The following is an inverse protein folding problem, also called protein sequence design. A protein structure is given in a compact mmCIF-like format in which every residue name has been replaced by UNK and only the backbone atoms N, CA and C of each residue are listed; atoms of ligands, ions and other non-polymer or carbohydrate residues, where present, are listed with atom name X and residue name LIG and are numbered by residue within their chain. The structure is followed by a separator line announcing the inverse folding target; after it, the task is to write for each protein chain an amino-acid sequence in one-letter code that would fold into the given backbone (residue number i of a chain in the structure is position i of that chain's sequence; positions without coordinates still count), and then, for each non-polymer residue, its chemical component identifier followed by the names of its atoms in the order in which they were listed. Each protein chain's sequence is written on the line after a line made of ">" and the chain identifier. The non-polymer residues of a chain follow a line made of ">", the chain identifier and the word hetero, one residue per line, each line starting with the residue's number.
data_IF_920976133311
#
_entry.id   IF_920976133311
#
_cell.length_a   1.000
_cell.length_b   1.000
_cell.length_c   1.000
_cell.angle_alpha   90.00
_cell.angle_beta   90.00
_cell.angle_gamma   90.00
#
_symmetry.space_group_name_H-M   'P 1'
#
loop_
_entity.id
_entity.type
_entity.pdbx_description
1 polymer ?
#
# COMPACT_ATOMS: atom_id res chain seq x y z
N UNK A 1 36.51 -36.07 3.91
CA UNK A 1 35.86 -36.75 2.51
C UNK A 1 34.55 -37.40 3.13
N UNK A 2 33.68 -36.11 2.54
CA UNK A 2 32.43 -36.06 3.40
C UNK A 2 31.30 -36.52 1.87
N UNK A 3 30.75 -37.63 1.99
CA UNK A 3 29.73 -38.46 0.96
C UNK A 3 29.04 -36.94 0.21
N UNK A 4 28.65 -36.34 -0.98
CA UNK A 4 27.87 -35.72 -1.51
C UNK A 4 26.48 -35.82 -1.73
N UNK A 5 26.57 -37.23 -1.33
CA UNK A 5 24.36 -37.53 -0.79
C UNK A 5 24.06 -37.14 0.51
N UNK A 6 25.25 -37.03 1.65
CA UNK A 6 24.67 -36.59 2.89
C UNK A 6 23.99 -35.01 2.97
N UNK A 7 24.42 -33.68 2.25
CA UNK A 7 24.20 -32.36 2.31
C UNK A 7 22.82 -32.47 1.40
N UNK A 8 22.40 -32.92 0.44
CA UNK A 8 21.01 -32.80 -0.01
C UNK A 8 20.38 -33.27 0.55
N UNK A 9 20.54 -34.23 1.38
CA UNK A 9 19.44 -35.15 2.55
C UNK A 9 18.97 -34.19 3.80
N UNK A 10 20.15 -33.28 4.26
CA UNK A 10 19.86 -32.55 5.09
C UNK A 10 19.08 -31.76 4.74
N UNK A 11 19.40 -31.22 3.49
CA UNK A 11 18.50 -29.76 3.06
C UNK A 11 16.95 -30.27 2.76
N UNK A 12 16.97 -31.12 2.07
CA UNK A 12 15.14 -31.62 2.02
C UNK A 12 14.92 -32.03 3.47
N UNK A 13 15.46 -32.77 4.44
CA UNK A 13 15.15 -32.74 5.98
C UNK A 13 14.70 -31.37 6.79
N UNK A 14 15.78 -30.07 6.20
CA UNK A 14 15.58 -28.65 7.16
C UNK A 14 14.35 -28.50 6.12
N UNK A 15 13.97 -28.34 4.91
CA UNK A 15 13.12 -27.99 3.85
C UNK A 15 12.01 -28.43 4.53
N UNK A 16 11.50 -30.18 4.42
CA UNK A 16 10.53 -30.44 5.02
C UNK A 16 10.32 -30.08 6.36
N UNK A 17 11.28 -29.85 7.08
CA UNK A 17 10.58 -29.46 8.92
C UNK A 17 10.61 -28.00 8.97
N UNK A 18 10.57 -27.08 8.14
CA UNK A 18 10.76 -25.98 7.77
C UNK A 18 9.28 -25.91 7.21
N UNK A 19 8.99 -26.65 6.17
CA UNK A 19 7.34 -26.93 5.67
C UNK A 19 6.70 -27.07 6.60
N UNK A 20 7.01 -28.27 7.88
CA UNK A 20 6.10 -28.72 8.41
C UNK A 20 5.67 -28.22 9.66
N UNK A 21 6.86 -27.27 11.07
CA UNK A 21 6.72 -26.01 11.08
C UNK A 21 5.76 -24.74 10.83
N UNK A 22 5.85 -24.56 10.12
CA UNK A 22 4.76 -23.56 8.82
C UNK A 22 3.52 -24.35 8.90
N UNK A 23 3.36 -25.70 8.72
CA UNK A 23 2.04 -26.14 8.70
C UNK A 23 1.33 -26.83 9.85
N UNK A 24 1.77 -26.12 11.33
CA UNK A 24 1.50 -26.29 12.13
C UNK A 24 0.86 -25.17 12.77
N UNK A 25 1.49 -23.93 12.27
CA UNK A 25 1.48 -22.45 12.71
C UNK A 25 0.19 -21.68 12.22
N UNK A 26 -0.93 -22.99 10.30
CA UNK A 26 -1.91 -22.48 10.34
C UNK A 26 -3.34 -22.93 10.59
N UNK A 27 -3.40 -22.90 12.24
CA UNK A 27 -5.17 -23.21 12.43
C UNK A 27 -4.82 -21.35 13.19
N UNK A 28 -4.71 -20.48 12.89
CA UNK A 28 -5.59 -19.66 12.65
C UNK A 28 -4.84 -18.33 12.69
N UNK A 29 -4.21 -17.80 11.76
CA UNK A 29 -3.60 -16.69 11.99
C UNK A 29 -4.61 -15.35 11.95
N UNK A 30 -4.37 -14.50 12.89
CA UNK A 30 -5.43 -13.36 13.00
C UNK A 30 -5.09 -12.37 12.54
N UNK A 31 -6.78 -11.82 11.48
CA UNK A 31 -6.95 -10.90 10.92
C UNK A 31 -6.20 -9.53 11.05
N UNK A 32 -6.18 -9.46 12.33
CA UNK A 32 -4.96 -8.02 12.72
C UNK A 32 -4.60 -8.65 14.12
N UNK A 33 -2.70 -8.18 13.75
CA UNK A 33 -1.49 -8.27 14.24
C UNK A 33 -1.49 -7.02 15.42
N UNK A 34 -2.62 -7.05 16.04
CA UNK A 34 -1.71 -5.64 17.85
C UNK A 34 -0.63 -5.47 17.79
N UNK A 35 0.23 -5.27 17.37
CA UNK A 35 1.75 -4.82 18.11
C UNK A 35 1.44 -3.39 18.70
N UNK A 36 1.99 -3.40 20.04
CA UNK A 36 2.23 -2.38 20.95
C UNK A 36 3.09 -1.19 20.37
N UNK A 37 2.88 -0.33 20.20
CA UNK A 37 3.27 0.91 19.69
C UNK A 37 4.69 1.71 19.92
N UNK A 38 5.35 1.04 21.05
CA UNK A 38 6.82 1.41 21.06
C UNK A 38 7.58 1.02 19.64
N UNK A 39 7.97 0.46 19.18
CA UNK A 39 8.42 0.03 17.51
C UNK A 39 7.00 0.71 16.31
N UNK A 40 7.11 2.18 16.28
CA UNK A 40 6.73 2.78 15.43
C UNK A 40 7.28 2.24 13.88
N UNK A 41 6.45 1.63 13.06
CA UNK A 41 6.65 0.74 11.62
C UNK A 41 5.41 1.11 10.58
N UNK A 42 5.84 0.95 9.59
CA UNK A 42 4.91 1.34 8.90
C UNK A 42 3.68 -0.27 8.66
N UNK A 43 4.34 -1.15 8.91
CA UNK A 43 3.79 -2.35 8.96
C UNK A 43 2.56 -2.16 10.62
N UNK A 44 3.18 -1.59 11.84
CA UNK A 44 2.45 -1.69 13.04
C UNK A 44 1.50 -0.57 12.52
N UNK A 45 1.65 0.80 11.56
CA UNK A 45 0.32 1.79 11.39
C UNK A 45 -0.06 1.42 10.39
N UNK A 46 -0.18 0.37 9.64
CA UNK A 46 -0.78 -0.25 8.82
C UNK A 46 -1.92 -1.31 9.54
N UNK A 47 -1.77 -2.02 9.91
CA UNK A 47 -1.99 -3.10 11.31
C UNK A 47 -3.81 -2.08 12.30
N UNK A 48 -2.76 -1.36 12.76
CA UNK A 48 -3.70 -0.47 13.83
C UNK A 48 -4.77 0.73 13.11
N UNK A 49 -4.67 0.95 11.63
CA UNK A 49 -5.42 1.83 10.76
C UNK A 49 -6.36 0.71 10.80
N UNK A 50 -5.72 -0.52 9.76
CA UNK A 50 -6.96 -1.58 9.32
C UNK A 50 -8.21 -1.81 10.53
N UNK A 51 -7.46 -1.98 11.51
CA UNK A 51 -8.15 -2.32 12.61
C UNK A 51 -9.55 -1.45 12.81
N UNK A 52 -9.08 -0.12 13.48
CA UNK A 52 -9.71 1.18 13.04
C UNK A 52 -10.77 1.23 12.34
N UNK A 53 -10.38 1.60 11.31
CA UNK A 53 -10.97 1.34 9.81
C UNK A 53 -12.43 0.47 9.96
N UNK A 54 -11.71 -0.81 10.09
CA UNK A 54 -12.55 -1.69 9.95
C UNK A 54 -14.00 -1.92 10.96
N UNK A 55 -13.85 -1.39 12.39
CA UNK A 55 -14.19 -1.63 13.36
C UNK A 55 -15.81 0.09 12.93
N UNK A 56 -14.82 1.09 12.91
CA UNK A 56 -15.84 2.31 12.07
C UNK A 56 -16.71 1.71 10.91
N UNK A 57 -16.19 1.03 9.80
CA UNK A 57 -16.85 1.12 9.25
C UNK A 57 -17.98 0.08 9.15
N UNK A 58 -17.69 -0.58 9.91
CA UNK A 58 -18.70 -1.82 10.43
C UNK A 58 -19.96 -1.09 11.06
N UNK A 59 -19.89 -0.20 12.10
CA UNK A 59 -20.51 1.33 12.95
C UNK A 59 -21.50 1.78 11.69
N UNK A 60 -20.19 2.42 10.51
CA UNK A 60 -20.47 3.32 9.56
C UNK A 60 -21.82 2.50 8.97
N UNK A 61 -21.70 1.44 8.31
CA UNK A 61 -22.35 0.02 7.18
C UNK A 61 -23.69 -0.12 8.29
N UNK A 62 -23.72 -0.22 9.50
CA UNK A 62 -24.75 -0.25 10.37
C UNK A 62 -25.82 0.62 10.64
N UNK A 63 -25.23 1.94 10.76
CA UNK A 63 -25.92 2.72 11.46
C UNK A 63 -26.27 3.77 9.67
N UNK A 64 -25.72 3.73 8.79
CA UNK A 64 -26.12 4.64 8.23
C UNK A 64 -26.24 4.35 6.49
N UNK A 65 -27.44 4.02 6.36
CA UNK A 65 -28.11 3.61 5.52
C UNK A 65 -27.55 3.85 3.88
N UNK A 66 -27.42 2.74 3.01
CA UNK A 66 -26.92 2.86 1.63
C UNK A 66 -27.86 3.61 0.53
N UNK A 67 -29.34 3.47 0.88
CA UNK A 67 -30.75 4.16 0.62
C UNK A 67 -31.72 5.31 1.49
N UNK A 68 -31.55 6.21 1.17
CA UNK A 68 -32.52 7.00 1.82
C UNK A 68 -33.76 7.30 0.96
N UNK A 69 -34.15 7.30 -0.10
CA UNK A 69 -35.38 6.50 -1.01
C UNK A 69 -35.49 5.60 -1.57
N UNK A 70 -36.36 4.74 -0.80
CA UNK A 70 -36.99 3.52 -0.87
C UNK A 70 -37.78 3.41 -2.31
N UNK A 71 -38.80 4.51 -2.81
CA UNK A 71 -39.60 4.61 -3.89
C UNK A 71 -39.02 3.62 -5.55
N UNK A 72 -39.75 2.79 -6.19
CA UNK A 72 -39.61 2.21 -7.14
C UNK A 72 -39.57 3.63 -8.23
N UNK A 73 -38.68 4.96 -8.16
CA UNK A 73 -38.51 5.41 -9.41
C UNK A 73 -37.34 6.13 -9.73
N UNK A 74 -37.34 6.52 -11.03
CA UNK A 74 -36.00 6.64 -11.63
C UNK A 74 -35.46 8.20 -10.68
N UNK A 75 -36.32 9.03 -9.83
CA UNK A 75 -35.91 9.91 -8.95
C UNK A 75 -35.18 9.56 -8.23
N UNK A 76 -36.17 8.32 -7.35
CA UNK A 76 -35.49 7.77 -5.97
C UNK A 76 -34.04 6.90 -6.36
N UNK A 77 -34.10 6.32 -7.46
CA UNK A 77 -32.78 6.42 -8.29
C UNK A 77 -31.47 7.10 -8.27
N UNK A 78 -31.60 8.19 -9.11
CA UNK A 78 -31.08 9.24 -9.01
C UNK A 78 -30.70 10.15 -7.82
N UNK A 79 -31.70 10.18 -6.53
CA UNK A 79 -31.24 10.29 -5.64
C UNK A 79 -30.58 9.68 -4.26
N UNK A 80 -30.74 8.26 -4.65
CA UNK A 80 -29.73 7.28 -3.67
C UNK A 80 -28.49 7.77 -4.57
N UNK A 81 -28.41 7.76 -5.68
CA UNK A 81 -26.48 7.89 -6.22
C UNK A 81 -26.33 9.58 -5.70
N UNK A 82 -27.07 10.22 -5.93
CA UNK A 82 -26.30 11.66 -5.41
C UNK A 82 -26.08 11.44 -4.12
N UNK A 83 -26.73 11.10 -3.05
CA UNK A 83 -26.65 10.36 -1.80
C UNK A 83 -25.50 10.36 -1.35
N UNK A 84 -25.34 8.80 -2.40
CA UNK A 84 -24.03 8.11 -2.68
C UNK A 84 -22.83 8.69 -2.72
N UNK A 85 -22.89 9.31 -3.33
CA UNK A 85 -21.66 10.24 -3.77
C UNK A 85 -21.75 11.32 -3.07
N UNK A 86 -22.67 12.09 -2.33
CA UNK A 86 -22.22 13.04 -1.40
C UNK A 86 -21.69 12.16 -0.23
N UNK A 87 -22.06 11.00 0.22
CA UNK A 87 -21.16 10.43 1.70
C UNK A 87 -19.92 10.24 1.11
N UNK A 88 -19.65 9.49 -0.32
CA UNK A 88 -18.41 9.40 -0.55
C UNK A 88 -17.59 10.26 -0.50
N UNK A 89 -17.66 11.25 -1.14
CA UNK A 89 -17.37 12.60 -1.04
C UNK A 89 -17.17 13.24 0.41
N UNK A 90 -17.56 12.88 1.25
CA UNK A 90 -17.59 13.75 2.72
C UNK A 90 -17.05 12.20 3.41
N UNK A 91 -17.65 12.20 4.47
CA UNK A 91 -17.10 11.07 5.59
C UNK A 91 -16.74 10.18 4.73
N UNK A 92 -17.12 9.20 3.67
CA UNK A 92 -16.30 7.82 3.56
C UNK A 92 -14.67 8.62 2.91
N UNK A 93 -14.37 9.49 1.85
CA UNK A 93 -13.31 10.51 2.02
C UNK A 93 -12.42 10.31 3.20
N UNK A 94 -12.72 11.21 3.94
CA UNK A 94 -12.07 11.66 5.37
C UNK A 94 -12.09 10.25 6.34
N UNK A 95 -12.89 9.29 6.06
CA UNK A 95 -12.14 7.99 6.88
C UNK A 95 -11.36 7.20 6.07
N UNK A 96 -10.83 7.77 4.61
CA UNK A 96 -9.87 7.14 3.80
C UNK A 96 -8.49 8.08 4.42
N UNK A 97 -8.72 9.10 4.07
CA UNK A 97 -8.03 10.72 4.08
C UNK A 97 -6.92 10.28 5.55
N UNK A 98 -7.49 10.40 6.53
CA UNK A 98 -6.93 10.83 7.49
C UNK A 98 -6.00 9.87 7.78
N UNK A 99 -6.46 8.58 7.59
CA UNK A 99 -5.43 7.08 7.61
C UNK A 99 -4.18 6.87 6.60
N UNK A 100 -4.54 7.67 5.90
CA UNK A 100 -3.53 7.53 4.52
C UNK A 100 -2.38 8.71 4.91
N UNK A 101 -2.78 9.95 5.73
CA UNK A 101 -2.03 10.92 5.95
C UNK A 101 -1.13 10.79 7.01
N UNK A 102 -2.11 10.03 8.28
CA UNK A 102 -1.31 9.47 9.42
C UNK A 102 -0.09 8.49 8.96
N UNK A 103 -0.70 7.44 8.25
CA UNK A 103 0.55 6.34 7.83
C UNK A 103 1.50 6.62 7.29
N UNK A 104 1.44 7.81 6.34
CA UNK A 104 2.47 8.90 5.48
C UNK A 104 3.39 9.18 6.13
N UNK A 105 2.82 10.39 7.10
CA UNK A 105 3.73 11.19 8.34
C UNK A 105 4.43 10.61 9.32
N UNK A 106 3.27 9.70 9.90
CA UNK A 106 3.82 9.21 11.27
C UNK A 106 4.24 7.73 11.40
N UNK A 107 3.87 7.00 10.75
CA UNK A 107 4.22 5.51 10.24
C UNK A 107 5.34 5.27 9.01
N UNK A 108 5.19 6.23 8.29
CA UNK A 108 6.45 6.18 7.26
C UNK A 108 7.54 6.97 7.86
N UNK A 109 7.68 8.41 7.43
CA UNK A 109 8.32 9.69 7.98
C UNK A 109 9.29 9.28 9.27
N UNK A 110 8.36 9.61 10.50
CA UNK A 110 8.62 9.59 11.69
C UNK A 110 9.40 7.79 12.32
N UNK A 111 8.84 7.21 11.62
CA UNK A 111 9.83 5.32 11.46
C UNK A 111 10.42 5.54 10.94
N UNK A 112 10.93 6.08 9.71
CA UNK A 112 12.39 5.99 9.07
C UNK A 112 13.41 6.74 9.82
N UNK A 113 12.61 7.94 10.21
CA UNK A 113 13.61 8.75 11.00
C UNK A 113 14.19 8.11 12.25
N UNK A 114 13.69 7.93 13.06
CA UNK A 114 13.78 6.88 14.79
C UNK A 114 14.75 5.79 13.77
N UNK A 115 14.62 4.79 13.03
CA UNK A 115 15.29 3.98 12.63
C UNK A 115 17.13 4.35 12.03
N UNK A 116 16.77 5.24 11.41
CA UNK A 116 17.94 6.17 10.74
C UNK A 116 18.41 7.03 11.95
N UNK A 117 18.33 7.08 13.26
CA UNK A 117 18.73 8.41 14.57
C UNK A 117 19.01 9.25 13.69
N UNK A 118 17.75 10.09 12.43
CA UNK A 118 17.63 11.14 11.96
C UNK A 118 17.02 12.04 13.04
N UNK A 119 16.99 13.55 12.99
CA UNK A 119 16.57 14.63 14.00
C UNK A 119 15.51 14.20 13.58
N UNK A 120 14.19 13.95 14.34
CA UNK A 120 13.12 14.59 14.11
C UNK A 120 12.63 15.42 14.78
N UNK A 121 12.21 16.61 14.11
CA UNK A 121 11.03 17.77 15.13
C UNK A 121 9.84 17.62 15.38
N UNK A 122 8.84 17.63 14.41
CA UNK A 122 7.78 17.56 14.94
C UNK A 122 7.21 17.14 13.43
N UNK A 123 5.77 16.45 13.12
CA UNK A 123 4.97 16.30 12.32
C UNK A 123 3.84 17.25 12.28
N UNK A 124 2.73 17.70 11.27
CA UNK A 124 1.64 18.21 11.60
C UNK A 124 0.75 17.42 10.25
N UNK A 125 -0.47 17.09 10.85
CA UNK A 125 -2.12 16.45 9.89
C UNK A 125 -2.65 17.67 9.49
N UNK A 126 -2.91 18.16 8.27
CA UNK A 126 -3.85 18.90 8.16
C UNK A 126 -5.08 17.91 7.58
N UNK A 127 -6.69 18.25 8.65
CA UNK A 127 -7.42 17.45 8.29
C UNK A 127 -8.39 18.10 6.99
N UNK A 128 -7.86 19.03 5.91
CA UNK A 128 -8.36 19.04 4.72
C UNK A 128 -7.63 19.26 3.73
N UNK A 129 -8.17 18.76 2.54
CA UNK A 129 -6.92 18.37 1.21
C UNK A 129 -7.04 19.91 0.56
N UNK A 130 -5.87 20.08 -0.22
CA UNK A 130 -4.81 19.60 -0.94
C UNK A 130 -3.62 19.25 0.71
N UNK A 131 -3.88 19.88 1.53
CA UNK A 131 -2.94 20.24 2.40
C UNK A 131 -2.48 18.96 3.41
N UNK A 132 -2.55 18.07 2.95
CA UNK A 132 -2.21 16.92 3.48
C UNK A 132 -1.42 16.64 4.94
N UNK A 133 0.12 16.36 5.29
CA UNK A 133 0.60 16.27 5.93
C UNK A 133 1.99 17.08 5.98
N UNK A 134 2.81 16.82 7.02
CA UNK A 134 4.31 16.81 6.87
C UNK A 134 5.35 16.99 7.48
N UNK A 135 5.85 15.88 7.69
CA UNK A 135 6.91 15.98 8.58
C UNK A 135 8.37 16.70 8.61
N UNK A 136 8.73 17.09 9.59
CA UNK A 136 9.87 17.88 10.15
C UNK A 136 10.97 17.63 10.84
N UNK A 137 12.05 17.49 9.69
CA UNK A 137 13.29 16.63 10.33
C UNK A 137 14.46 18.20 10.43
N UNK A 138 14.45 17.91 11.92
CA UNK A 138 15.72 18.49 12.28
C UNK A 138 17.50 18.54 11.51
N UNK A 139 18.06 19.45 11.56
CA UNK A 139 19.53 19.55 10.53
C UNK A 139 20.16 18.13 11.15
N UNK A 140 20.44 17.02 10.33
CA UNK A 140 21.08 15.74 10.61
C UNK A 140 22.84 16.22 11.18
N UNK A 141 23.19 16.91 12.24
CA UNK A 141 24.20 17.72 12.59
C UNK A 141 25.35 16.48 13.57
N UNK A 142 23.94 15.87 14.55
CA UNK A 142 24.91 14.62 14.92
C UNK A 142 24.89 13.22 14.16
N UNK A 143 23.91 13.00 13.34
CA UNK A 143 24.12 11.60 12.56
C UNK A 143 24.12 12.22 10.91
N UNK A 144 25.31 12.71 10.13
CA UNK A 144 24.96 12.83 8.88
C UNK A 144 24.60 11.82 7.84
N UNK A 145 23.62 11.39 7.60
CA UNK A 145 22.76 10.68 6.45
C UNK A 145 23.54 10.17 5.26
N UNK A 146 23.87 9.21 5.11
CA UNK A 146 24.28 8.59 3.57
C UNK A 146 23.35 8.76 2.66
N UNK A 147 23.50 8.96 1.07
CA UNK A 147 22.64 9.56 0.30
C UNK A 147 21.46 7.98 0.26
N UNK A 148 21.84 6.74 0.14
CA UNK A 148 20.60 5.91 -0.18
C UNK A 148 19.98 6.13 1.42
N UNK A 149 20.45 6.14 3.03
CA UNK A 149 19.42 7.06 4.33
C UNK A 149 18.66 7.90 3.52
N UNK A 150 18.98 9.01 3.17
CA UNK A 150 18.56 10.43 2.68
C UNK A 150 17.43 9.55 1.49
N UNK A 151 17.36 9.00 0.47
CA UNK A 151 16.71 8.08 -0.19
C UNK A 151 15.46 7.55 0.46
N UNK A 152 15.75 6.75 1.23
CA UNK A 152 14.77 5.38 2.15
C UNK A 152 14.09 6.88 2.99
N UNK A 153 14.71 8.09 3.50
CA UNK A 153 14.34 8.84 4.32
C UNK A 153 13.01 9.62 3.41
N UNK A 154 13.13 10.05 2.18
CA UNK A 154 12.18 10.62 1.36
C UNK A 154 11.21 9.74 1.02
N UNK A 155 11.10 8.53 0.74
CA UNK A 155 10.30 7.51 0.18
C UNK A 155 9.39 7.11 1.27
N UNK A 156 9.77 7.42 3.00
CA UNK A 156 9.20 6.52 3.93
C UNK A 156 7.37 6.39 3.74
N UNK A 157 7.23 7.66 3.41
CA UNK A 157 5.25 7.95 3.68
C UNK A 157 5.18 7.53 2.26
N UNK A 158 5.50 7.24 1.18
CA UNK A 158 4.99 6.34 0.11
C UNK A 158 4.76 4.73 0.25
N UNK A 159 6.56 4.63 1.09
CA UNK A 159 6.61 3.14 1.37
C UNK A 159 5.27 2.62 2.57
N UNK A 160 5.23 3.40 3.36
CA UNK A 160 3.97 3.05 3.95
C UNK A 160 3.05 3.07 3.65
N UNK A 161 2.31 3.83 3.04
CA UNK A 161 1.10 3.98 1.86
C UNK A 161 1.03 2.71 1.15
N UNK A 162 1.95 2.72 0.50
CA UNK A 162 2.36 0.76 -0.37
C UNK A 162 2.17 -0.41 0.69
N UNK A 163 3.02 -0.54 1.61
CA UNK A 163 2.58 -1.44 2.84
C UNK A 163 1.29 -1.59 2.85
N UNK A 164 0.14 -0.31 3.61
CA UNK A 164 -1.55 0.16 3.95
C UNK A 164 -1.82 -0.45 2.46
N UNK A 165 -1.90 -0.08 1.51
CA UNK A 165 -2.46 -0.70 0.24
C UNK A 165 -2.53 -1.98 0.38
N UNK A 166 -1.52 -2.51 0.26
CA UNK A 166 -0.63 -4.37 0.12
C UNK A 166 -1.92 -4.81 1.45
N UNK A 167 -1.86 -4.44 2.47
CA UNK A 167 -2.30 -4.96 3.66
C UNK A 167 -3.94 -4.76 3.69
N UNK A 168 -4.50 -3.98 2.99
CA UNK A 168 -6.28 -4.07 2.98
C UNK A 168 -6.22 -5.32 1.72
N UNK A 169 -5.54 -5.18 0.54
CA UNK A 169 -5.58 -6.31 -0.36
C UNK A 169 -5.28 -7.37 -0.03
N UNK A 170 -4.56 -8.09 1.02
CA UNK A 170 -4.39 -9.56 1.45
C UNK A 170 -5.30 -9.25 2.61
N UNK A 171 -5.90 -8.70 3.08
CA UNK A 171 -7.05 -8.93 4.49
C UNK A 171 -8.35 -9.38 3.46
N UNK A 172 -8.61 -8.32 2.57
CA UNK A 172 -9.52 -8.54 1.42
C UNK A 172 -9.73 -9.92 0.86
N UNK A 173 -8.39 -10.77 0.31
CA UNK A 173 -8.19 -11.68 -0.36
C UNK A 173 -8.33 -13.02 0.92
N UNK A 174 -7.86 -12.80 2.12
CA UNK A 174 -8.36 -13.82 3.46
C UNK A 174 -10.16 -13.85 3.51
N UNK A 175 -10.33 -12.41 3.56
CA UNK A 175 -11.92 -12.16 4.05
C UNK A 175 -12.88 -12.88 2.62
N UNK A 176 -12.10 -12.67 1.18
CA UNK A 176 -13.15 -12.81 0.11
C UNK A 176 -13.90 -11.99 -0.36
N UNK A 177 -14.06 -10.80 0.87
CA UNK A 177 -14.83 -9.93 0.70
C UNK A 177 -13.79 -8.32 1.16
N UNK A 178 -14.40 -7.56 -0.07
CA UNK A 178 -13.66 -5.66 0.16
C UNK A 178 -14.65 -5.00 0.48
N UNK A 179 -14.90 -4.72 1.46
CA UNK A 179 -15.86 -3.32 2.31
C UNK A 179 -16.05 -2.06 0.77
N UNK A 180 -16.60 -0.79 1.02
CA UNK A 180 -16.70 0.19 0.52
C UNK A 180 -15.95 0.87 1.31
N UNK A 181 -15.53 1.17 2.62
CA UNK A 181 -14.43 1.46 3.23
C UNK A 181 -12.94 1.00 2.76
N UNK A 182 -12.77 -0.07 2.85
CA UNK A 182 -11.76 -0.74 2.31
C UNK A 182 -11.37 -0.05 1.11
N UNK A 183 -12.01 -0.43 0.00
CA UNK A 183 -12.03 0.10 -1.20
C UNK A 183 -11.15 1.72 -1.39
N UNK A 184 -11.99 2.46 -0.74
CA UNK A 184 -11.73 3.87 -0.59
C UNK A 184 -9.97 3.68 0.28
N UNK A 185 -9.87 3.15 1.35
CA UNK A 185 -8.69 3.11 2.13
C UNK A 185 -7.56 2.67 1.07
N UNK A 186 -7.65 1.79 -0.17
CA UNK A 186 -7.10 1.22 -0.71
C UNK A 186 -6.92 1.81 -1.61
N UNK A 187 -7.42 2.56 -2.46
CA UNK A 187 -7.19 3.60 -3.34
C UNK A 187 -6.85 4.52 -3.16
N UNK A 188 -6.96 5.02 -1.61
CA UNK A 188 -6.09 6.32 -1.59
C UNK A 188 -4.50 6.09 -0.86
N UNK A 189 -4.04 5.43 -0.31
CA UNK A 189 -2.83 4.45 0.07
C UNK A 189 -2.39 3.87 -1.27
N UNK A 190 -2.99 3.58 -2.25
CA UNK A 190 -2.27 2.69 -3.47
C UNK A 190 -1.81 3.85 -4.65
N UNK A 191 -2.66 4.95 -4.39
CA UNK A 191 -2.77 6.27 -5.10
C UNK A 191 -1.68 7.36 -4.61
N UNK A 192 -0.99 6.90 -3.72
CA UNK A 192 -0.01 8.41 -2.94
C UNK A 192 0.92 8.56 -4.01
N UNK A 193 2.13 7.77 -4.30
CA UNK A 193 3.07 7.34 -5.21
C UNK A 193 2.21 8.26 -6.18
N UNK A 194 1.64 7.61 -7.14
CA UNK A 194 1.05 7.66 -8.54
C UNK A 194 0.65 9.86 -8.31
N UNK A 195 0.19 9.87 -7.16
CA UNK A 195 -0.24 11.49 -7.23
C UNK A 195 0.76 12.24 -6.62
N UNK A 196 2.20 11.80 -6.23
CA UNK A 196 3.41 12.51 -5.69
C UNK A 196 4.06 12.73 -7.37
N UNK A 197 4.18 11.99 -8.19
CA UNK A 197 4.59 11.61 -9.74
C UNK A 197 3.87 12.72 -10.24
N UNK A 198 2.55 12.87 -10.21
CA UNK A 198 1.62 13.66 -11.15
C UNK A 198 1.02 15.13 -10.91
N UNK A 199 0.75 15.28 -9.60
CA UNK A 199 0.30 16.78 -9.18
C UNK A 199 1.07 17.43 -8.42
N UNK A 200 2.14 16.76 -8.22
CA UNK A 200 2.66 18.50 -7.15
C UNK A 200 3.34 19.08 -8.04
N UNK A 201 3.94 20.24 -7.21
CA UNK A 201 4.98 21.04 -8.11
C UNK A 201 6.41 20.91 -7.96
N UNK A 202 6.93 20.99 -9.18
CA UNK A 202 8.70 21.23 -9.08
C UNK A 202 9.32 21.93 -8.20
N UNK A 203 8.52 23.23 -7.80
CA UNK A 203 8.75 24.33 -7.08
C UNK A 203 8.70 23.87 -5.45
N UNK A 204 7.77 22.73 -5.28
CA UNK A 204 7.36 22.70 -3.60
C UNK A 204 8.41 21.33 -3.60
N UNK A 205 9.38 21.36 -2.25
CA UNK A 205 10.28 20.43 -1.88
C UNK A 205 9.43 19.00 -1.22
N UNK A 206 8.71 18.53 -1.96
CA UNK A 206 7.98 17.15 -1.60
C UNK A 206 9.07 16.08 -1.77
N UNK A 207 8.38 14.96 -1.43
CA UNK A 207 9.13 13.87 -1.13
C UNK A 207 9.82 13.09 -2.73
N UNK A 208 9.02 13.29 -3.40
CA UNK A 208 9.47 13.00 -5.15
C UNK A 208 10.94 13.57 -5.17
N UNK A 209 10.23 14.68 -4.88
CA UNK A 209 11.34 15.81 -6.02
C UNK A 209 13.01 15.53 -4.86
N UNK A 210 12.79 15.45 -3.50
CA UNK A 210 13.91 15.78 -2.33
C UNK A 210 14.53 14.13 -2.85
N UNK A 211 13.83 12.74 -3.00
CA UNK A 211 14.39 11.56 -3.56
C UNK A 211 14.70 11.56 -4.88
N UNK A 212 14.45 12.75 -5.28
CA UNK A 212 15.00 12.16 -6.95
C UNK A 212 16.67 13.61 -7.29
N UNK A 213 16.33 14.82 -6.16
CA UNK A 213 17.49 15.06 -5.89
C UNK A 213 18.70 14.47 -5.35
N UNK A 214 18.62 13.44 -4.29
CA UNK A 214 19.15 13.01 -3.59
C UNK A 214 19.93 11.47 -4.49
N UNK A 215 19.31 10.63 -5.39
CA UNK A 215 19.48 10.24 -6.34
C UNK A 215 20.30 10.43 -7.27
N UNK A 216 20.14 11.78 -8.10
CA UNK A 216 21.00 12.46 -9.20
C UNK A 216 21.82 12.84 -8.54
N UNK A 217 22.32 13.03 -6.98
CA UNK A 217 23.81 13.25 -6.65
C UNK A 217 24.77 11.82 -6.38
N UNK A 218 24.04 10.63 -6.82
CA UNK A 218 24.96 9.25 -6.62
C UNK A 218 25.98 9.33 -7.93
N UNK A 219 27.11 8.99 -7.75
CA UNK A 219 28.01 8.97 -9.38
C UNK A 219 27.08 8.24 -10.55
N UNK A 220 27.06 9.16 -11.59
CA UNK A 220 26.15 8.76 -12.59
C UNK A 220 26.69 8.25 -13.61
N UNK A 221 26.44 7.54 -15.04
CA UNK A 221 26.94 7.54 -16.03
C UNK A 221 26.39 8.39 -16.86
N UNK A 222 26.07 9.29 -16.31
CA UNK A 222 25.75 10.84 -17.42
C UNK A 222 24.24 11.08 -17.18
N UNK A 223 23.31 10.15 -16.86
CA UNK A 223 21.64 10.68 -17.13
C UNK A 223 20.72 11.27 -15.80
N UNK A 224 20.69 12.54 -15.68
CA UNK A 224 19.68 12.96 -14.79
C UNK A 224 18.52 12.38 -14.67
N UNK A 225 17.82 11.93 -14.42
CA UNK A 225 16.37 11.36 -13.31
C UNK A 225 15.75 12.62 -13.39
N UNK A 226 14.39 12.69 -14.17
CA UNK A 226 13.77 13.29 -14.23
C UNK A 226 12.13 12.96 -13.68
N UNK A 227 10.97 13.78 -13.13
CA UNK A 227 10.06 13.61 -12.53
C UNK A 227 9.10 12.64 -13.61
N UNK A 228 9.72 13.51 -14.92
CA UNK A 228 8.84 13.23 -16.29
C UNK A 228 9.10 11.55 -16.89
N UNK A 229 10.11 11.35 -16.13
CA UNK A 229 10.40 9.40 -16.60
C UNK A 229 9.78 8.97 -15.68
N UNK A 230 9.30 9.36 -14.16
CA UNK A 230 8.75 8.23 -13.51
C UNK A 230 7.00 8.66 -13.96
N UNK A 231 6.61 9.47 -14.52
CA UNK A 231 5.26 9.41 -14.90
C UNK A 231 4.38 8.39 -15.51
N UNK A 232 5.23 7.89 -16.76
CA UNK A 232 4.63 6.64 -17.32
C UNK A 232 4.38 5.49 -17.02
N UNK A 233 5.46 5.38 -16.15
CA UNK A 233 5.52 4.06 -15.19
C UNK A 233 4.82 4.15 -14.00
N UNK A 234 4.83 4.86 -13.19
CA UNK A 234 3.73 5.20 -12.29
C UNK A 234 2.28 5.01 -12.47
N UNK A 235 1.67 5.95 -13.74
CA UNK A 235 0.16 5.49 -14.59
C UNK A 235 -0.14 4.06 -14.88
N UNK A 236 1.27 3.20 -15.35
CA UNK A 236 1.43 1.83 -15.79
C UNK A 236 0.85 1.18 -14.50
N UNK A 237 1.67 1.13 -13.37
CA UNK A 237 1.40 0.52 -11.67
C UNK A 237 -0.12 0.93 -11.66
N UNK A 238 -0.81 2.21 -11.80
CA UNK A 238 -2.22 1.62 -12.08
C UNK A 238 -3.46 0.92 -12.80
N UNK A 239 -2.59 1.41 -13.71
CA UNK A 239 -3.84 0.72 -15.09
C UNK A 239 -3.38 -0.68 -15.01
N UNK A 240 -1.89 -1.37 -14.97
CA UNK A 240 -1.87 -2.36 -15.09
C UNK A 240 -2.36 -3.71 -13.94
N UNK A 241 -2.86 -3.03 -12.87
CA UNK A 241 -3.28 -3.89 -11.43
C UNK A 241 -4.83 -3.73 -11.48
N UNK A 242 -5.42 -5.19 -11.83
CA UNK A 242 -6.72 -5.68 -12.01
C UNK A 242 -7.07 -5.59 -10.54
N UNK A 243 -6.65 -5.63 -9.74
CA UNK A 243 -7.27 -5.26 -8.06
C UNK A 243 -7.67 -3.21 -8.24
N UNK A 244 -6.80 -2.84 -8.86
CA UNK A 244 -7.37 -1.55 -8.59
C UNK A 244 -8.21 -1.12 -9.57
N UNK A 245 -8.20 -1.57 -10.80
CA UNK A 245 -9.39 -1.69 -11.53
C UNK A 245 -10.91 -1.83 -11.19
N UNK A 246 -10.66 -3.19 -10.35
CA UNK A 246 -12.09 -3.57 -9.71
C UNK A 246 -12.12 -2.60 -9.01
N UNK A 247 -11.65 -2.41 -8.04
CA UNK A 247 -12.26 -1.59 -6.67
C UNK A 247 -12.55 -0.21 -7.32
N UNK A 248 -11.79 0.13 -8.62
CA UNK A 248 -12.69 1.55 -8.84
C UNK A 248 -14.18 1.12 -9.72
N UNK A 249 -14.10 -0.08 -10.51
CA UNK A 249 -15.64 -0.44 -10.69
C UNK A 249 -16.24 -0.57 -9.61
N UNK A 250 -15.95 -1.74 -8.04
CA UNK A 250 -16.78 -2.06 -7.07
C UNK A 250 -17.47 -0.36 -6.76
N UNK A 251 -16.56 0.80 -6.71
CA UNK A 251 -16.83 2.14 -6.03
C UNK A 251 -17.72 2.59 -7.04
N UNK A 252 -18.02 2.66 -7.77
CA UNK A 252 -18.40 3.28 -9.04
C UNK A 252 -19.54 2.70 -9.56
N UNK A 253 -19.61 1.26 -9.78
CA UNK A 253 -20.90 0.92 -10.51
C UNK A 253 -21.79 0.06 -9.27
N UNK A 254 -20.61 -0.72 -8.09
CA UNK A 254 -21.40 -1.29 -6.93
C UNK A 254 -21.89 -0.37 -5.95
N UNK A 255 -21.03 0.55 -5.26
CA UNK A 255 -21.96 1.37 -4.58
C UNK A 255 -22.56 2.55 -4.91
N UNK A 256 -21.51 3.37 -5.80
CA UNK A 256 -22.27 4.74 -6.08
C UNK A 256 -23.84 4.10 -7.05
N UNK A 257 -23.64 3.32 -8.10
CA UNK A 257 -24.63 2.91 -8.51
C UNK A 257 -25.67 1.91 -7.78
N UNK A 258 -25.21 0.73 -7.51
CA UNK A 258 -26.33 -0.31 -7.39
C UNK A 258 -25.92 -0.27 -5.16
N UNK A 259 -25.68 0.44 -4.82
CA UNK A 259 -25.74 0.50 -3.27
C UNK A 259 -25.11 -0.37 -2.92
N UNK A 260 -24.15 -1.34 -3.03
CA UNK A 260 -23.49 -2.21 -2.38
C UNK A 260 -22.30 -1.50 -1.52
N UNK A 261 -22.25 -1.98 -0.79
CA UNK A 261 -21.19 -2.05 0.78
C UNK A 261 -20.24 -3.13 0.51
N UNK A 262 -20.66 -3.79 0.52
CA UNK A 262 -19.47 -5.35 -0.05
C UNK A 262 -19.39 -5.50 -0.91
N UNK A 263 -17.98 -5.84 -1.66
CA UNK A 263 -18.04 -6.56 -2.99
C UNK A 263 -17.41 -7.92 -2.59
N UNK A 264 -16.85 -8.62 -3.44
CA UNK A 264 -15.83 -9.36 -3.92
C UNK A 264 -14.59 -9.39 -4.04
N UNK A 265 -14.23 -10.03 -3.30
CA UNK A 265 -12.63 -9.69 -3.71
C UNK A 265 -12.17 -9.39 -4.73
N UNK A 266 -11.44 -8.55 -5.63
CA UNK A 266 -11.17 -8.83 -6.89
C UNK A 266 -10.04 -9.88 -7.41
N UNK A 267 -10.06 -10.77 -7.86
CA UNK A 267 -9.27 -11.68 -8.31
C UNK A 267 -9.36 -11.63 -10.00
N UNK A 268 -8.43 -11.82 -10.57
CA UNK A 268 -8.29 -12.23 -12.62
C UNK A 268 -8.75 -13.38 -13.19
N UNK A 269 -8.63 -14.57 -12.17
CA UNK A 269 -9.00 -15.38 -12.24
C UNK A 269 -9.16 -16.23 -11.34
N UNK A 270 -10.44 -16.90 -11.09
CA UNK A 270 -11.41 -17.91 -9.73
C UNK A 270 -11.82 -18.87 -10.36
N UNK A 271 -11.53 -20.42 -10.09
CA UNK A 271 -12.62 -21.41 -10.12
C UNK A 271 -12.26 -22.39 -8.62
N UNK A 272 -13.30 -22.60 -8.21
CA UNK A 272 -14.12 -23.60 -7.02
C UNK A 272 -12.58 -22.41 -6.12
N UNK A 273 -12.07 -23.71 -4.87
CA UNK A 273 -11.25 -22.99 -4.28
C UNK A 273 -9.69 -22.14 -4.93
N UNK A 274 -9.48 -22.28 -6.01
CA UNK A 274 -8.52 -21.67 -6.34
C UNK A 274 -8.42 -20.60 -7.30
N UNK A 275 -7.76 -19.88 -6.67
CA UNK A 275 -7.86 -18.32 -7.47
C UNK A 275 -6.62 -17.01 -7.59
N UNK A 276 -6.25 -16.31 -8.76
CA UNK A 276 -4.94 -15.91 -9.09
C UNK A 276 -5.29 -14.57 -9.25
N UNK A 277 -4.35 -13.57 -9.11
CA UNK A 277 -3.96 -12.27 -9.00
C UNK A 277 -2.65 -11.54 -9.13
N UNK A 278 -2.33 -11.15 -10.51
CA UNK A 278 -1.41 -10.41 -10.86
C UNK A 278 -1.22 -8.85 -10.43
N UNK A 279 -0.40 -8.89 -10.02
CA UNK A 279 0.20 -7.01 -9.91
C UNK A 279 1.08 -6.76 -10.12
N UNK A 280 1.10 -5.65 -10.60
CA UNK A 280 2.72 -4.79 -11.26
C UNK A 280 2.45 -3.78 -10.63
N UNK A 281 3.63 -3.10 -10.01
CA UNK A 281 3.75 -1.82 -9.15
C UNK A 281 5.33 -0.96 -9.69
N UNK A 282 4.98 0.13 -9.77
CA UNK A 282 6.46 0.85 -10.17
C UNK A 282 6.09 1.67 -8.58
N UNK A 283 7.87 2.09 -7.89
CA UNK A 283 7.78 2.68 -6.34
C UNK A 283 9.14 3.31 -6.67
N UNK A 284 9.33 4.42 -5.72
CA UNK A 284 10.39 4.96 -5.47
C UNK A 284 11.26 4.06 -4.56
N UNK A 285 12.37 3.43 -4.93
CA UNK A 285 13.20 2.93 -3.71
C UNK A 285 14.61 2.99 -3.51
N UNK A 286 15.60 2.38 -3.15
CA UNK A 286 16.76 3.64 -2.19
C UNK A 286 17.59 2.91 -3.97
N UNK A 287 18.24 3.71 -4.60
CA UNK A 287 19.24 3.44 -5.16
C UNK A 287 18.54 3.59 -6.40
N UNK A 288 17.33 3.46 -6.58
CA UNK A 288 16.93 3.27 -7.99
C UNK A 288 15.26 3.21 -7.92
N UNK A 289 14.30 3.75 -8.64
CA UNK A 289 12.84 3.35 -8.69
C UNK A 289 12.68 1.91 -9.48
N UNK A 290 11.48 1.50 -9.07
CA UNK A 290 11.36 -0.23 -8.61
C UNK A 290 10.57 -0.48 -9.31
N UNK A 291 10.21 -1.89 -10.43
CA UNK A 291 9.55 -2.14 -10.84
C UNK A 291 9.16 -3.84 -10.21
N UNK A 292 8.05 -3.60 -9.86
CA UNK A 292 7.63 -4.76 -9.13
C UNK A 292 6.89 -5.95 -10.07
N UNK A 293 6.78 -7.14 -10.15
CA UNK A 293 5.80 -8.00 -10.64
C UNK A 293 5.47 -9.32 -9.26
N UNK A 294 3.86 -8.99 -8.76
CA UNK A 294 3.71 -9.80 -7.76
C UNK A 294 2.73 -10.77 -8.30
N UNK A 295 2.51 -11.99 -8.42
CA UNK A 295 1.70 -12.91 -8.07
C UNK A 295 0.76 -13.33 -6.63
N UNK A 296 -0.32 -13.18 -6.62
CA UNK A 296 -1.00 -13.92 -5.78
C UNK A 296 -1.72 -15.17 -6.37
N UNK A 297 -1.49 -16.76 -5.17
CA UNK A 297 -2.18 -17.29 -5.39
C UNK A 297 -3.10 -17.82 -4.09
N UNK A 298 -4.40 -17.63 -4.41
CA UNK A 298 -5.02 -18.50 -3.01
C UNK A 298 -5.66 -19.81 -3.54
N UNK A 299 -5.70 -20.78 -2.60
CA UNK A 299 -6.06 -22.00 -2.82
C UNK A 299 -6.15 -22.92 -1.63
N UNK A 300 -7.23 -23.55 -1.18
CA UNK A 300 -8.22 -24.33 -0.52
C UNK A 300 -7.43 -23.34 0.96
N UNK A 301 -8.23 -22.23 1.18
CA UNK A 301 -7.55 -21.03 2.45
C UNK A 301 -6.28 -20.07 2.44
N UNK A 302 -5.30 -21.03 1.88
CA UNK A 302 -4.18 -20.27 1.85
C UNK A 302 -3.62 -19.51 0.58
N UNK A 303 -3.07 -18.38 1.18
CA UNK A 303 -2.47 -17.24 0.63
C UNK A 303 -1.01 -17.38 -0.16
N UNK A 304 -0.01 -17.63 -1.03
CA UNK A 304 0.92 -17.67 -1.74
C UNK A 304 0.84 -16.21 -2.36
N UNK A 305 2.21 -15.76 -2.10
CA UNK A 305 2.98 -14.22 -3.01
C UNK A 305 4.28 -14.96 -3.55
N UNK A 306 4.13 -14.59 -4.61
CA UNK A 306 5.70 -14.39 -5.35
C UNK A 306 5.64 -13.28 -5.78
N UNK A 307 6.86 -12.94 -5.46
CA UNK A 307 7.34 -11.09 -5.65
C UNK A 307 8.59 -11.76 -6.98
N UNK A 308 8.78 -11.06 -7.76
CA UNK A 308 9.91 -10.25 -8.50
C UNK A 308 9.99 -8.99 -8.70
N UNK A 309 11.11 -8.43 -8.28
CA UNK A 309 11.33 -7.27 -8.54
C UNK A 309 12.75 -6.46 -9.11
N UNK A 310 13.15 -5.67 -10.16
CA UNK A 310 13.90 -5.03 -10.83
C UNK A 310 14.05 -3.46 -10.71
N UNK A 311 15.27 -2.96 -10.63
CA UNK A 311 15.72 -1.45 -11.13
C UNK A 311 16.93 -1.54 -11.18
N UNK A 312 17.30 0.40 -11.95
CA UNK A 312 18.27 0.24 -12.28
C UNK A 312 18.54 1.59 -12.51
N UNK A 313 19.40 2.19 -11.96
CA UNK A 313 19.89 3.33 -12.08
C UNK A 313 21.09 3.69 -12.10
N UNK A 314 21.88 4.39 -13.23
CA UNK A 314 23.44 4.65 -13.31
C UNK A 314 23.40 3.11 -12.89
N UNK A 315 24.86 3.11 -12.37
CA UNK A 315 25.40 2.01 -11.90
C UNK A 315 25.12 0.95 -10.95
N UNK A 316 23.74 1.70 -9.97
CA UNK A 316 22.97 0.69 -9.39
C UNK A 316 22.18 -0.19 -10.22
N UNK A 317 21.98 -1.45 -9.80
CA UNK A 317 21.11 -2.49 -9.99
C UNK A 317 20.96 -3.19 -9.40
N UNK A 318 19.38 -3.54 -9.17
CA UNK A 318 18.46 -4.38 -7.96
C UNK A 318 17.82 -5.26 -8.74
N UNK A 319 18.13 -6.42 -8.12
CA UNK A 319 17.26 -7.48 -8.59
C UNK A 319 16.82 -8.68 -7.87
N UNK A 320 15.90 -9.06 -7.78
CA UNK A 320 15.57 -9.96 -6.48
C UNK A 320 14.16 -10.89 -6.58
N UNK A 321 14.00 -12.13 -6.28
CA UNK A 321 12.78 -13.15 -6.06
C UNK A 321 12.21 -13.20 -4.45
N UNK A 322 11.01 -13.22 -4.28
CA UNK A 322 10.63 -13.56 -3.04
C UNK A 322 9.52 -14.23 -2.96
N UNK A 323 9.15 -15.79 -2.06
CA UNK A 323 8.42 -16.25 -1.72
C UNK A 323 7.77 -16.21 -0.87
#
# INVERSE_FOLDING_TARGET
>A
MIWPGTFHRMVYIVALSVLSVQAVTLRCQPLYGLRYPYETSPYAGSEFHLLLHDVLGELDTRFVPAEIFHRESRLSEAGNILYRLGRMSTYGFYMAYIPVVNQHEYFGHLARAKQLKAGFTRYEIYLFPPTGGMAYFGAHRYHPLTSAEMMIEHTAGMEANVIMAESVRLKSMQKGTLSFHDAMLYLGSRSDFITYVLFNDEGKADDITKYLQVLNLEPQTGEELRREDLVFPAIMSGLLDPYTLKTIYSLVAGYLVGGTVTFETPFLWRNGETAFLPFYSFEAAAGAPRHTLTGYLVRHEHLFRLCFHTGAFGAHRDHGAQL
#
